data_IF_581410399219
#
_entry.id   IF_581410399219
#
_cell.length_a   1.000
_cell.length_b   1.000
_cell.length_c   1.000
_cell.angle_alpha   90.00
_cell.angle_beta   90.00
_cell.angle_gamma   90.00
#
_symmetry.space_group_name_H-M   'P 1'
#
loop_
_entity.id
_entity.type
_entity.pdbx_description
1 polymer ?
#
# COMPACT_ATOMS: atom_id res chain seq x y z
N UNK A 1 -72.86 -75.84 50.61
CA UNK A 1 -73.03 -75.46 51.74
C UNK A 1 -72.53 -73.68 51.66
N UNK A 2 -73.44 -72.98 51.86
CA UNK A 2 -74.54 -72.86 51.28
C UNK A 2 -73.97 -71.36 49.49
N UNK A 3 -75.42 -72.21 48.94
CA UNK A 3 -75.03 -71.30 47.69
C UNK A 3 -75.41 -70.11 47.19
N UNK A 4 -74.44 -69.17 46.84
CA UNK A 4 -74.69 -68.13 46.00
C UNK A 4 -75.56 -67.62 44.90
N UNK A 5 -76.59 -67.24 45.03
CA UNK A 5 -77.37 -67.09 44.09
C UNK A 5 -77.00 -65.93 43.03
N UNK A 6 -76.62 -66.10 42.13
CA UNK A 6 -75.89 -64.81 40.68
C UNK A 6 -77.23 -64.44 39.71
N UNK A 7 -77.48 -63.52 40.07
CA UNK A 7 -78.91 -62.90 39.51
C UNK A 7 -78.11 -62.35 38.45
N UNK A 8 -79.20 -62.74 37.49
CA UNK A 8 -78.09 -62.05 35.71
C UNK A 8 -78.03 -61.08 34.98
N UNK A 9 -77.03 -59.88 35.23
CA UNK A 9 -76.59 -59.03 34.84
C UNK A 9 -77.15 -58.43 33.61
N UNK A 10 -78.02 -57.47 33.84
CA UNK A 10 -78.99 -56.57 32.48
C UNK A 10 -77.78 -56.33 31.12
N UNK A 11 -77.76 -56.62 30.12
CA UNK A 11 -77.25 -56.16 29.06
C UNK A 11 -77.80 -54.39 28.97
N UNK A 12 -76.92 -53.33 29.64
CA UNK A 12 -76.79 -52.08 28.52
C UNK A 12 -76.60 -51.78 27.36
N UNK A 13 -77.57 -51.53 26.33
CA UNK A 13 -77.77 -51.54 25.09
C UNK A 13 -76.70 -49.84 25.00
N UNK A 14 -75.81 -49.90 24.22
CA UNK A 14 -75.02 -49.14 23.63
C UNK A 14 -75.77 -48.06 22.80
N UNK A 15 -76.72 -46.45 23.52
CA UNK A 15 -77.12 -45.54 22.60
C UNK A 15 -76.38 -44.92 22.16
N UNK A 16 -76.66 -44.75 20.74
CA UNK A 16 -75.24 -44.29 19.36
C UNK A 16 -75.72 -42.87 19.85
N UNK A 17 -74.87 -42.46 19.91
CA UNK A 17 -75.00 -40.97 20.27
C UNK A 17 -74.65 -39.92 18.40
N UNK A 18 -75.42 -39.77 17.84
CA UNK A 18 -75.28 -39.29 16.26
C UNK A 18 -74.76 -38.19 16.32
N UNK A 19 -73.09 -37.40 16.47
CA UNK A 19 -72.96 -36.49 16.58
C UNK A 19 -73.14 -35.59 14.87
N UNK A 20 -73.07 -34.67 14.35
CA UNK A 20 -73.06 -34.19 12.94
C UNK A 20 -72.05 -33.96 12.98
N UNK A 21 -71.55 -34.03 11.70
CA UNK A 21 -70.21 -34.15 11.04
C UNK A 21 -70.30 -32.38 11.03
N UNK A 22 -69.03 -32.30 11.67
CA UNK A 22 -68.51 -30.50 11.58
C UNK A 22 -68.29 -30.22 10.09
N UNK A 23 -68.77 -29.17 9.56
CA UNK A 23 -68.24 -28.54 8.21
C UNK A 23 -67.16 -28.26 8.36
N UNK A 24 -66.62 -27.68 7.08
CA UNK A 24 -65.33 -27.28 6.32
C UNK A 24 -64.95 -25.78 7.69
N UNK A 25 -65.94 -24.84 6.88
CA UNK A 25 -65.64 -23.67 7.82
C UNK A 25 -65.18 -24.22 9.16
N UNK A 26 -65.93 -24.97 10.36
CA UNK A 26 -65.74 -25.45 11.37
C UNK A 26 -64.62 -25.97 11.31
N UNK A 27 -64.33 -27.12 10.57
CA UNK A 27 -62.85 -27.61 10.46
C UNK A 27 -61.54 -26.36 10.18
N UNK A 28 -61.86 -25.62 9.13
CA UNK A 28 -60.82 -24.60 9.28
C UNK A 28 -60.43 -23.62 10.06
N UNK A 29 -61.30 -23.08 11.44
CA UNK A 29 -61.22 -22.51 12.27
C UNK A 29 -60.78 -23.38 13.42
N UNK A 30 -60.95 -24.30 13.37
CA UNK A 30 -59.70 -25.25 14.53
C UNK A 30 -58.50 -25.38 13.70
N UNK A 31 -58.27 -25.25 12.96
CA UNK A 31 -56.99 -24.87 12.65
C UNK A 31 -55.92 -24.04 12.45
N UNK A 32 -56.83 -22.75 12.41
CA UNK A 32 -56.11 -21.56 12.54
C UNK A 32 -56.29 -21.22 14.28
N UNK A 33 -55.04 -21.31 14.95
CA UNK A 33 -54.50 -21.41 16.10
C UNK A 33 -55.27 -19.69 16.70
N UNK A 34 -54.72 -18.88 15.88
CA UNK A 34 -55.14 -17.34 15.87
C UNK A 34 -56.81 -17.49 15.74
N UNK A 35 -57.13 -17.68 15.11
CA UNK A 35 -58.98 -17.78 15.10
C UNK A 35 -59.90 -18.09 16.43
N UNK A 36 -58.66 -19.69 16.61
CA UNK A 36 -59.53 -20.19 17.96
C UNK A 36 -59.51 -19.81 19.01
N UNK A 37 -58.46 -18.88 19.45
CA UNK A 37 -57.74 -17.92 20.71
C UNK A 37 -58.86 -16.99 20.92
N UNK A 38 -58.86 -16.01 19.62
CA UNK A 38 -60.08 -15.41 20.30
C UNK A 38 -61.31 -15.22 20.01
N UNK A 39 -61.84 -16.42 19.40
CA UNK A 39 -63.11 -16.85 20.06
C UNK A 39 -63.10 -17.65 21.01
N UNK A 40 -62.27 -17.99 22.09
CA UNK A 40 -61.97 -18.30 23.48
C UNK A 40 -62.34 -17.27 24.19
N UNK A 41 -61.30 -15.81 23.78
CA UNK A 41 -61.14 -14.86 24.67
C UNK A 41 -62.26 -14.23 24.48
N UNK A 42 -63.47 -14.42 23.35
CA UNK A 42 -64.37 -13.38 23.21
C UNK A 42 -65.60 -14.39 24.03
N UNK A 43 -65.50 -15.51 24.23
CA UNK A 43 -66.39 -16.22 25.04
C UNK A 43 -66.18 -16.82 26.62
N UNK A 44 -65.39 -16.28 26.89
CA UNK A 44 -64.85 -15.50 28.46
C UNK A 44 -65.48 -15.14 29.51
N UNK A 45 -66.24 -15.69 29.76
CA UNK A 45 -66.99 -15.17 31.05
C UNK A 45 -66.77 -15.24 32.28
N UNK A 46 -65.31 -14.74 32.78
CA UNK A 46 -64.94 -14.39 34.65
C UNK A 46 -65.00 -13.09 34.54
N UNK A 47 -65.74 -13.11 35.87
CA UNK A 47 -66.16 -11.79 36.73
C UNK A 47 -66.26 -10.56 35.22
N UNK A 48 -68.00 -10.10 35.53
CA UNK A 48 -68.32 -8.63 34.73
C UNK A 48 -67.84 -7.65 34.49
N UNK A 49 -66.11 -8.34 33.58
CA UNK A 49 -65.95 -7.95 32.64
C UNK A 49 -66.19 -7.83 31.10
N UNK A 50 -67.20 -7.59 30.36
CA UNK A 50 -67.21 -7.51 29.04
C UNK A 50 -66.31 -6.69 28.26
N UNK A 51 -65.27 -7.40 27.89
CA UNK A 51 -64.14 -7.35 26.78
C UNK A 51 -65.05 -6.07 25.44
N UNK A 52 -65.16 -4.99 25.79
CA UNK A 52 -65.74 -4.42 24.33
C UNK A 52 -64.80 -4.14 23.08
N UNK A 53 -64.66 -5.02 22.43
CA UNK A 53 -63.53 -5.10 21.26
C UNK A 53 -64.13 -3.81 20.30
N UNK A 54 -64.75 -3.19 20.23
CA UNK A 54 -65.32 -2.23 19.77
C UNK A 54 -64.23 -0.99 20.22
N UNK A 55 -64.03 -0.82 21.43
CA UNK A 55 -62.80 0.25 22.32
C UNK A 55 -61.55 -0.20 22.66
N UNK A 56 -61.17 -1.97 22.65
CA UNK A 56 -59.66 -2.46 22.55
C UNK A 56 -59.05 -2.85 21.38
N UNK A 57 -59.88 -2.48 20.28
CA UNK A 57 -59.60 -3.23 19.01
C UNK A 57 -60.03 -4.43 18.66
N UNK A 58 -59.75 -4.78 17.58
CA UNK A 58 -59.42 -6.19 16.53
C UNK A 58 -58.79 -7.61 17.75
N UNK A 59 -57.87 -7.51 18.14
CA UNK A 59 -57.36 -8.32 19.47
C UNK A 59 -56.97 -7.40 20.77
N UNK A 60 -57.13 -7.79 21.94
CA UNK A 60 -56.46 -7.47 23.04
C UNK A 60 -55.43 -6.78 22.96
N UNK A 61 -54.61 -6.83 22.14
CA UNK A 61 -52.95 -6.57 22.10
C UNK A 61 -52.61 -5.59 21.19
N UNK A 62 -53.39 -4.67 20.41
CA UNK A 62 -53.42 -3.31 19.40
C UNK A 62 -54.28 -2.44 20.09
N UNK A 63 -53.77 -1.60 21.07
CA UNK A 63 -54.51 -0.08 21.74
C UNK A 63 -55.05 0.58 20.56
N UNK A 64 -56.13 1.55 20.64
CA UNK A 64 -56.48 1.90 19.98
C UNK A 64 -55.85 3.48 19.99
N UNK A 65 -55.90 4.41 19.20
CA UNK A 65 -54.93 5.81 18.98
C UNK A 65 -55.37 6.47 20.14
N UNK A 66 -56.64 6.31 20.85
CA UNK A 66 -57.03 7.48 21.62
C UNK A 66 -56.83 6.95 23.12
N UNK A 67 -56.40 5.29 23.37
CA UNK A 67 -56.00 5.26 24.17
C UNK A 67 -54.67 5.22 25.33
N UNK A 68 -54.51 5.43 26.24
CA UNK A 68 -53.27 6.17 26.90
C UNK A 68 -51.72 4.83 26.82
N UNK A 69 -52.22 3.59 26.25
CA UNK A 69 -51.48 2.87 26.15
C UNK A 69 -50.65 2.55 24.59
N UNK A 70 -51.60 3.41 23.65
CA UNK A 70 -51.24 3.50 22.02
C UNK A 70 -49.40 4.57 21.99
N UNK A 71 -49.11 3.98 21.26
CA UNK A 71 -47.73 4.17 20.52
C UNK A 71 -47.71 3.64 19.37
N UNK A 72 -47.50 4.55 18.61
CA UNK A 72 -47.30 4.57 16.88
C UNK A 72 -46.32 3.62 16.60
N UNK A 73 -46.02 2.84 15.44
CA UNK A 73 -45.58 1.87 15.53
C UNK A 73 -43.81 2.76 14.90
N UNK A 74 -43.84 4.00 14.41
CA UNK A 74 -42.78 4.55 14.10
C UNK A 74 -41.78 4.91 15.70
N UNK A 75 -42.45 4.96 16.89
CA UNK A 75 -41.88 5.10 18.21
C UNK A 75 -41.83 4.35 18.92
N UNK A 76 -42.44 2.62 18.39
CA UNK A 76 -42.41 1.26 18.80
C UNK A 76 -40.96 0.56 18.12
N UNK A 77 -40.60 0.95 17.14
CA UNK A 77 -39.76 0.11 16.15
C UNK A 77 -38.95 1.16 15.86
N UNK A 78 -37.38 0.70 16.16
CA UNK A 78 -36.49 1.87 15.41
C UNK A 78 -36.41 1.16 14.18
N UNK A 79 -36.50 2.83 13.38
CA UNK A 79 -37.19 2.68 12.11
C UNK A 79 -35.60 2.39 10.90
N UNK A 80 -34.61 2.89 11.42
CA UNK A 80 -33.04 3.12 11.01
C UNK A 80 -32.27 2.01 11.08
N UNK A 81 -32.62 0.82 10.99
CA UNK A 81 -32.12 -0.61 11.09
C UNK A 81 -31.14 -0.56 10.06
N UNK A 82 -31.20 0.28 8.63
CA UNK A 82 -30.41 0.50 7.30
C UNK A 82 -29.31 1.30 7.94
N UNK A 83 -29.15 2.03 8.36
CA UNK A 83 -28.56 3.02 8.79
C UNK A 83 -27.39 2.73 9.86
N UNK A 84 -27.95 2.54 11.19
CA UNK A 84 -27.28 1.22 11.97
C UNK A 84 -26.48 0.26 11.30
N UNK A 85 -26.67 -0.79 10.23
CA UNK A 85 -25.68 -1.72 9.79
C UNK A 85 -25.28 -1.12 8.82
N UNK A 86 -25.30 -0.02 8.36
CA UNK A 86 -24.52 0.72 7.04
C UNK A 86 -23.24 1.33 8.44
N UNK A 87 -23.74 2.30 9.31
CA UNK A 87 -22.87 2.96 9.93
C UNK A 87 -21.48 1.21 10.69
N UNK A 88 -21.83 0.05 11.10
CA UNK A 88 -21.05 -0.53 11.23
C UNK A 88 -20.49 -0.90 10.01
N UNK A 89 -20.88 -1.12 9.23
CA UNK A 89 -20.07 -1.58 7.79
C UNK A 89 -18.85 -1.03 7.44
N UNK A 90 -19.68 0.69 7.84
CA UNK A 90 -18.25 1.89 7.83
C UNK A 90 -17.23 1.88 8.55
N UNK A 91 -17.61 1.60 9.34
CA UNK A 91 -16.93 1.14 10.81
C UNK A 91 -15.90 0.48 10.57
N UNK A 92 -16.25 -0.35 10.27
CA UNK A 92 -15.90 -2.20 9.89
C UNK A 92 -14.29 -1.52 8.77
N UNK A 93 -14.98 -1.25 7.78
CA UNK A 93 -14.20 -0.65 6.63
C UNK A 93 -13.37 0.64 6.96
N UNK A 94 -13.60 1.82 7.81
CA UNK A 94 -12.60 2.23 8.07
C UNK A 94 -11.52 1.61 9.05
N UNK A 95 -11.75 0.69 10.28
CA UNK A 95 -11.15 0.32 11.17
C UNK A 95 -9.51 -0.56 10.13
N UNK A 96 -10.19 -1.23 8.67
CA UNK A 96 -9.65 -2.23 8.11
C UNK A 96 -8.52 -1.51 7.33
N UNK A 97 -9.06 0.21 6.53
CA UNK A 97 -7.99 0.77 6.09
C UNK A 97 -7.09 1.41 6.96
N UNK A 98 -7.37 1.90 8.15
CA UNK A 98 -6.42 2.32 8.72
C UNK A 98 -5.31 1.22 9.27
N UNK A 99 -5.48 -0.22 9.32
CA UNK A 99 -4.61 -0.92 9.41
C UNK A 99 -3.75 -0.95 7.83
N UNK A 100 -4.36 -1.32 7.27
CA UNK A 100 -3.41 -1.17 5.98
C UNK A 100 -2.63 0.00 6.04
N UNK A 101 -3.19 1.03 6.34
CA UNK A 101 -2.25 2.35 5.74
C UNK A 101 -1.37 2.26 7.04
N UNK A 102 -1.65 2.19 8.22
CA UNK A 102 -0.20 1.61 9.39
C UNK A 102 0.78 0.96 8.75
N UNK A 103 0.67 -0.52 8.44
CA UNK A 103 1.29 -1.59 8.03
C UNK A 103 1.90 -1.17 6.82
N UNK A 104 1.29 -0.61 6.12
CA UNK A 104 2.04 0.38 4.89
C UNK A 104 3.10 1.23 5.20
N UNK A 105 2.63 2.22 6.11
CA UNK A 105 3.38 2.83 6.21
C UNK A 105 5.14 2.57 7.54
N UNK A 106 4.41 1.28 7.95
CA UNK A 106 5.68 0.94 8.80
C UNK A 106 6.86 -0.12 7.97
N UNK A 107 6.19 -0.36 6.85
CA UNK A 107 7.01 -1.42 5.81
C UNK A 107 7.72 0.02 4.89
N UNK A 108 7.19 1.03 4.08
CA UNK A 108 7.89 1.93 4.04
C UNK A 108 9.12 2.65 5.39
N UNK A 109 8.66 2.98 5.99
CA UNK A 109 9.58 3.43 7.14
C UNK A 109 11.10 2.18 7.40
N UNK A 110 10.38 1.14 7.29
CA UNK A 110 11.65 0.15 7.92
C UNK A 110 12.69 0.25 6.27
N UNK A 111 12.41 0.50 5.26
CA UNK A 111 12.57 0.29 4.08
C UNK A 111 13.62 1.57 4.00
N UNK A 112 13.07 3.09 4.43
CA UNK A 112 14.15 3.92 4.45
C UNK A 112 14.41 3.85 5.34
N UNK A 113 14.80 3.32 6.14
CA UNK A 113 15.85 2.96 7.32
C UNK A 113 16.66 2.62 6.88
N UNK A 114 16.43 1.49 6.08
CA UNK A 114 17.60 0.34 5.33
C UNK A 114 18.57 0.81 4.91
N UNK A 115 18.07 1.82 3.82
CA UNK A 115 18.43 2.61 2.62
C UNK A 115 19.51 3.57 3.45
N UNK A 116 18.68 4.13 4.17
CA UNK A 116 19.34 5.10 5.04
C UNK A 116 20.77 4.72 5.47
N UNK A 117 20.95 3.35 5.74
CA UNK A 117 21.84 2.57 6.71
C UNK A 117 22.61 2.18 5.44
N UNK A 118 22.66 1.78 4.64
CA UNK A 118 23.23 1.42 3.42
C UNK A 118 24.23 2.68 2.94
N UNK A 119 23.09 3.83 2.87
CA UNK A 119 24.37 4.97 2.68
C UNK A 119 24.84 5.78 3.38
N UNK A 120 24.81 5.50 4.46
CA UNK A 120 25.78 6.11 5.64
C UNK A 120 27.04 5.17 5.42
N UNK A 121 26.37 3.82 5.65
CA UNK A 121 27.64 3.12 5.26
C UNK A 121 28.74 3.26 4.01
N UNK A 122 28.09 3.51 2.66
CA UNK A 122 28.88 3.66 1.55
C UNK A 122 29.29 5.00 1.84
N UNK A 123 28.70 5.77 2.36
CA UNK A 123 29.54 7.24 2.70
C UNK A 123 30.74 7.21 3.39
N UNK A 124 30.53 6.60 4.29
CA UNK A 124 31.74 6.32 5.92
C UNK A 124 32.72 5.27 4.65
N UNK A 125 32.57 4.55 3.71
CA UNK A 125 34.02 3.92 3.01
C UNK A 125 34.40 4.32 2.06
N UNK A 126 32.99 5.12 1.24
CA UNK A 126 34.03 6.01 0.27
C UNK A 126 34.72 7.39 0.66
N UNK A 127 34.52 7.33 2.06
CA UNK A 127 35.44 8.73 2.65
C UNK A 127 36.41 8.05 3.58
N UNK A 128 36.49 6.75 4.12
CA UNK A 128 38.26 6.19 4.22
C UNK A 128 38.86 5.66 2.88
N UNK A 129 37.91 4.92 1.77
CA UNK A 129 39.13 4.72 0.66
C UNK A 129 39.73 6.30 0.08
N UNK A 130 39.26 7.66 -0.09
CA UNK A 130 39.26 8.90 -0.03
C UNK A 130 40.30 9.49 0.49
N UNK A 131 40.12 8.86 1.80
CA UNK A 131 41.54 9.41 2.63
C UNK A 131 42.71 8.47 2.35
N UNK A 132 42.33 7.25 2.11
CA UNK A 132 43.52 6.18 1.80
C UNK A 132 44.15 6.61 0.48
N UNK A 133 43.47 7.17 -0.57
CA UNK A 133 43.81 7.76 -1.99
C UNK A 133 44.59 8.99 -1.22
N UNK A 134 43.88 9.97 -0.64
CA UNK A 134 44.26 11.17 -0.50
C UNK A 134 46.17 11.25 0.17
N UNK A 135 45.83 10.77 1.06
CA UNK A 135 47.43 9.86 1.96
C UNK A 135 48.66 9.74 0.82
N UNK A 136 47.55 9.15 -0.04
CA UNK A 136 49.06 8.06 -0.79
C UNK A 136 49.70 7.10 -0.63
N UNK A 137 49.68 6.95 0.70
CA UNK A 137 50.26 5.85 1.56
C UNK A 137 50.96 4.86 0.55
N UNK A 138 49.31 4.11 -0.03
CA UNK A 138 49.84 2.60 -0.86
C UNK A 138 50.24 3.02 -2.01
N UNK A 139 49.87 4.57 -2.47
CA UNK A 139 50.65 4.31 -3.86
C UNK A 139 52.40 4.93 -3.99
N UNK A 140 52.79 5.27 -3.06
CA UNK A 140 54.04 5.25 -2.69
C UNK A 140 55.12 4.55 -3.26
N UNK A 141 54.83 3.43 -2.97
CA UNK A 141 55.61 2.03 -3.71
C UNK A 141 55.93 2.30 -5.25
N UNK A 142 54.25 2.72 -6.03
CA UNK A 142 54.32 2.77 -7.25
C UNK A 142 54.51 4.27 -8.18
N UNK A 143 55.22 4.99 -7.45
CA UNK A 143 54.96 6.10 -7.47
C UNK A 143 56.62 5.91 -8.93
N UNK A 144 56.42 6.83 -9.88
CA UNK A 144 57.24 6.56 -11.02
C UNK A 144 58.25 7.55 -10.56
N UNK A 145 59.79 7.18 -10.91
CA UNK A 145 60.96 7.90 -10.56
C UNK A 145 60.81 9.10 -11.02
N UNK A 146 60.20 9.40 -12.20
CA UNK A 146 59.99 10.58 -12.86
C UNK A 146 59.03 11.40 -12.82
N UNK A 147 58.97 13.01 -12.47
CA UNK A 147 57.81 14.00 -12.03
C UNK A 147 56.85 14.20 -13.23
N UNK A 148 56.37 13.05 -13.94
CA UNK A 148 55.64 13.21 -14.96
C UNK A 148 55.00 11.55 -14.59
N UNK A 149 53.32 11.46 -14.85
CA UNK A 149 52.30 10.51 -15.16
C UNK A 149 51.98 10.45 -16.47
N UNK A 150 52.51 9.22 -16.58
CA UNK A 150 52.58 8.38 -17.78
C UNK A 150 51.08 7.88 -18.42
N UNK A 151 49.99 8.09 -17.35
CA UNK A 151 48.79 7.94 -18.04
C UNK A 151 48.00 9.33 -18.03
N UNK A 152 48.23 10.01 -17.16
CA UNK A 152 47.49 11.02 -17.62
C UNK A 152 48.62 12.27 -18.41
N UNK A 153 49.61 12.00 -18.58
CA UNK A 153 50.59 12.92 -19.59
C UNK A 153 51.19 14.20 -18.54
N UNK A 154 50.55 14.07 -17.61
CA UNK A 154 50.37 15.57 -16.88
C UNK A 154 52.16 15.82 -16.48
N UNK A 155 52.97 16.72 -16.12
CA UNK A 155 53.96 17.01 -15.07
C UNK A 155 53.08 16.84 -13.84
N UNK A 156 53.97 16.35 -12.56
CA UNK A 156 53.30 16.72 -11.01
C UNK A 156 53.20 17.75 -10.72
N UNK A 157 52.42 17.99 -9.79
CA UNK A 157 51.66 19.26 -8.87
C UNK A 157 53.35 19.41 -7.90
N UNK A 158 54.20 20.12 -8.11
CA UNK A 158 55.48 20.29 -7.61
C UNK A 158 56.61 20.73 -8.16
N UNK A 159 57.61 21.29 -7.31
CA UNK A 159 58.70 22.17 -7.52
C UNK A 159 59.20 20.80 -9.09
N UNK A 160 59.72 19.84 -8.90
CA UNK A 160 60.01 18.80 -9.65
C UNK A 160 59.22 18.69 -10.98
N UNK A 161 58.42 18.86 -10.69
CA UNK A 161 57.53 19.03 -11.91
C UNK A 161 57.40 20.01 -12.91
N UNK A 162 57.89 20.86 -12.16
CA UNK A 162 57.76 22.83 -12.58
C UNK A 162 59.37 22.71 -13.98
N UNK A 163 60.45 21.85 -12.92
CA UNK A 163 61.52 21.74 -13.55
C UNK A 163 62.21 21.08 -14.51
N UNK A 164 61.21 20.08 -14.57
CA UNK A 164 61.03 19.17 -15.64
C UNK A 164 60.60 20.10 -16.91
N UNK A 165 59.30 20.81 -16.38
CA UNK A 165 58.46 21.07 -17.53
C UNK A 165 59.35 22.33 -17.92
N UNK A 166 60.02 23.17 -17.45
CA UNK A 166 61.05 24.07 -17.96
C UNK A 166 62.08 23.27 -18.06
N UNK A 167 62.85 22.79 -18.24
CA UNK A 167 64.14 21.68 -19.01
C UNK A 167 63.27 21.06 -20.48
N UNK A 168 61.96 20.75 -20.70
CA UNK A 168 61.51 20.29 -21.61
C UNK A 168 61.16 21.57 -22.57
N UNK A 169 60.41 22.67 -22.13
CA UNK A 169 60.51 23.74 -22.67
C UNK A 169 62.04 24.77 -22.99
N UNK A 170 62.60 24.66 -22.59
CA UNK A 170 64.27 24.77 -23.06
C UNK A 170 65.01 24.02 -24.24
N UNK A 171 64.43 22.70 -23.99
CA UNK A 171 64.68 21.62 -25.22
C UNK A 171 63.78 21.85 -26.22
N UNK A 172 62.47 22.31 -26.33
CA UNK A 172 61.68 22.74 -27.30
C UNK A 172 62.40 23.80 -28.04
N UNK A 173 62.68 24.98 -27.20
CA UNK A 173 63.15 26.28 -27.88
C UNK A 173 64.42 25.87 -28.53
N UNK A 174 64.93 25.46 -27.92
CA UNK A 174 67.15 24.63 -28.89
C UNK A 174 66.19 23.97 -30.33
N UNK A 175 65.75 23.16 -29.72
CA UNK A 175 64.97 22.03 -31.01
C UNK A 175 64.72 22.95 -32.41
N UNK A 176 63.47 24.50 -31.86
CA UNK A 176 63.17 25.08 -33.10
C UNK A 176 64.27 26.33 -33.40
N UNK A 177 65.15 27.01 -32.24
CA UNK A 177 66.25 27.13 -32.88
C UNK A 177 66.74 26.31 -33.83
N UNK A 178 67.31 25.31 -33.81
CA UNK A 178 68.07 24.67 -34.50
C UNK A 178 67.67 24.07 -35.68
N UNK A 179 66.35 23.65 -35.80
CA UNK A 179 65.44 23.79 -37.19
C UNK A 179 65.25 25.39 -37.89
N UNK A 180 65.19 26.31 -37.11
CA UNK A 180 65.43 27.87 -37.93
C UNK A 180 66.59 27.77 -38.65
N UNK A 181 67.94 27.79 -37.84
CA UNK A 181 68.88 27.59 -38.32
C UNK A 181 69.14 26.49 -39.65
N UNK A 182 69.05 25.48 -39.44
CA UNK A 182 68.94 24.54 -40.50
C UNK A 182 68.15 24.81 -42.12
N UNK A 183 67.01 25.23 -41.51
CA UNK A 183 66.21 25.81 -42.73
C UNK A 183 67.32 27.04 -43.85
N UNK A 184 67.49 27.71 -42.55
CA UNK A 184 68.41 29.45 -43.38
C UNK A 184 69.55 28.42 -43.86
N UNK A 185 70.29 27.86 -43.30
CA UNK A 185 71.50 27.50 -44.27
C UNK A 185 71.03 26.77 -45.64
N UNK A 186 69.99 25.69 -45.38
CA UNK A 186 69.85 24.76 -46.70
C UNK A 186 68.94 25.52 -47.98
N UNK A 187 68.27 26.79 -46.82
CA UNK A 187 67.43 27.54 -48.33
C UNK A 187 67.89 29.13 -47.95
N UNK A 188 69.22 29.38 -48.26
CA UNK A 188 69.42 31.03 -48.42
C UNK A 188 68.79 31.91 -49.08
N UNK A 189 68.08 31.20 -50.26
CA UNK A 189 67.07 32.12 -51.01
C UNK A 189 65.95 32.23 -51.04
N UNK A 190 65.24 31.74 -49.51
CA UNK A 190 64.13 31.19 -49.03
C UNK A 190 62.68 31.04 -50.24
N UNK A 191 63.44 29.89 -51.11
CA UNK A 191 62.77 29.07 -51.99
C UNK A 191 62.53 27.54 -51.34
N UNK A 192 61.74 26.93 -51.34
CA UNK A 192 61.87 25.22 -51.67
C UNK A 192 62.13 24.96 -53.14
N UNK A 193 63.54 24.35 -53.43
CA UNK A 193 64.16 23.51 -54.42
C UNK A 193 62.82 22.54 -55.42
N UNK A 194 62.05 22.01 -54.25
CA UNK A 194 60.98 21.10 -54.94
C UNK A 194 59.77 21.76 -55.70
N UNK A 195 59.16 22.59 -54.57
CA UNK A 195 57.61 23.25 -54.84
C UNK A 195 58.17 24.62 -55.53
N UNK A 196 59.36 25.35 -55.58
CA UNK A 196 59.44 26.80 -55.96
C UNK A 196 58.67 27.79 -54.92
N UNK A 197 57.83 27.16 -54.01
CA UNK A 197 57.48 27.74 -52.88
C UNK A 197 58.08 28.76 -52.09
N UNK A 198 57.65 29.89 -51.40
CA UNK A 198 58.56 30.53 -50.39
C UNK A 198 58.65 29.67 -48.84
N UNK A 199 60.15 29.51 -48.69
CA UNK A 199 60.29 29.03 -47.47
C UNK A 199 59.54 29.77 -46.62
N UNK A 200 58.54 29.38 -45.79
CA UNK A 200 57.70 29.75 -44.21
C UNK A 200 58.92 29.13 -43.25
N UNK A 201 58.92 30.25 -42.24
CA UNK A 201 59.25 29.85 -40.90
C UNK A 201 58.91 28.73 -40.13
N UNK A 202 59.59 28.05 -39.87
CA UNK A 202 59.70 27.13 -38.83
C UNK A 202 59.13 27.20 -37.33
N UNK A 203 57.54 26.48 -36.85
CA UNK A 203 56.85 27.08 -35.56
C UNK A 203 56.88 25.92 -34.55
N UNK A 204 56.79 26.57 -33.57
CA UNK A 204 56.84 25.47 -32.28
C UNK A 204 55.84 24.03 -32.78
N UNK A 205 54.36 24.55 -33.40
CA UNK A 205 53.54 23.53 -34.10
C UNK A 205 54.35 22.79 -34.72
N UNK A 206 54.88 22.89 -35.23
CA UNK A 206 55.68 22.27 -37.27
C UNK A 206 56.32 20.98 -36.74
N UNK A 207 56.83 21.25 -35.13
CA UNK A 207 57.88 20.09 -34.70
C UNK A 207 57.17 19.17 -33.38
N UNK A 208 55.79 19.15 -33.32
CA UNK A 208 55.06 18.20 -32.51
C UNK A 208 53.73 17.54 -33.94
N UNK A 209 53.93 16.67 -33.18
CA UNK A 209 52.47 16.11 -34.40
C UNK A 209 51.35 16.59 -34.14
N UNK A 210 50.56 16.42 -34.93
CA UNK A 210 49.42 17.08 -35.05
C UNK A 210 48.63 16.29 -33.89
N UNK A 211 47.75 17.24 -32.58
CA UNK A 211 46.72 16.74 -31.93
C UNK A 211 45.86 16.01 -32.19
N UNK A 212 46.08 14.34 -31.90
CA UNK A 212 44.99 13.14 -32.21
C UNK A 212 43.73 13.74 -32.21
#
# INVERSE_FOLDING_TARGET
MPAHNKMPESATVREFNNIPARTREQREAVCDKEQREKERLRARKEGFVRVDTSVAGSAMLVYTPQSQGFMSDADRFHSDTAGEERAAREGARARARVQQERRRREAVNRDVRRWDAMDAAAAEEKRRVDALRASGSKARRNKCGEPFNPITLKYNDGKDGERLQAADAAIKQRAMLRAQNLQYHNSREGINPITGESVRRIQTRDLLPPPQ
#
